data_IF_767370891002
#
_entry.id   IF_767370891002
#
_cell.length_a   1.000
_cell.length_b   1.000
_cell.length_c   1.000
_cell.angle_alpha   90.00
_cell.angle_beta   90.00
_cell.angle_gamma   90.00
#
_symmetry.space_group_name_H-M   'P 1'
#
loop_
_entity.id
_entity.type
_entity.pdbx_description
1 polymer ?
#
# COMPACT_ATOMS: atom_id res chain seq x y z
N UNK A 1 -17.16 -32.13 26.95
CA UNK A 1 -15.97 -32.04 27.09
C UNK A 1 -15.50 -30.18 27.17
N UNK A 2 -14.83 -30.40 28.35
CA UNK A 2 -14.20 -28.45 28.61
C UNK A 2 -13.64 -28.21 27.38
N UNK A 3 -13.69 -27.09 27.09
CA UNK A 3 -12.83 -26.52 26.48
C UNK A 3 -11.62 -26.13 26.95
N UNK A 4 -10.09 -26.78 26.93
CA UNK A 4 -9.00 -25.63 27.57
C UNK A 4 -9.06 -24.14 26.77
N UNK A 5 -8.44 -23.52 28.07
CA UNK A 5 -8.49 -22.07 27.91
C UNK A 5 -7.21 -21.96 26.89
N UNK A 6 -7.23 -20.88 26.15
CA UNK A 6 -6.21 -20.60 25.40
C UNK A 6 -5.28 -19.92 26.04
N UNK A 7 -4.37 -19.91 26.57
CA UNK A 7 -3.47 -19.48 27.69
C UNK A 7 -2.57 -18.19 26.59
N UNK A 8 -1.91 -19.17 25.44
CA UNK A 8 -1.21 -18.25 24.68
C UNK A 8 -1.48 -17.09 24.23
N UNK A 9 -3.00 -17.07 23.88
CA UNK A 9 -3.92 -15.75 22.65
C UNK A 9 -4.26 -15.09 24.31
N UNK A 10 -4.38 -15.13 25.38
CA UNK A 10 -4.41 -14.21 26.53
C UNK A 10 -3.16 -13.85 26.85
N UNK A 11 -2.32 -14.12 27.24
CA UNK A 11 -0.54 -14.04 26.96
C UNK A 11 -0.09 -12.49 26.06
N UNK A 12 -0.52 -13.07 24.56
CA UNK A 12 -0.59 -11.84 23.70
C UNK A 12 -1.60 -10.71 23.92
N UNK A 13 -2.51 -11.25 24.43
CA UNK A 13 -3.46 -9.49 24.53
C UNK A 13 -3.32 -9.13 25.92
N UNK A 14 -2.41 -9.85 27.33
CA UNK A 14 -2.17 -8.73 27.79
C UNK A 14 -0.45 -8.16 28.12
N UNK A 15 -0.16 -8.69 26.75
CA UNK A 15 1.21 -8.04 26.14
C UNK A 15 1.24 -6.91 25.57
N UNK A 16 -0.41 -6.67 25.51
CA UNK A 16 -0.87 -5.68 24.35
C UNK A 16 -1.06 -4.10 25.47
N UNK A 17 -1.58 -4.67 26.75
CA UNK A 17 -2.00 -3.70 27.85
C UNK A 17 -3.51 -3.10 27.31
N UNK A 18 -4.19 -4.03 26.41
CA UNK A 18 -5.51 -3.72 26.04
C UNK A 18 -6.30 -4.65 26.28
N UNK A 19 -7.60 -3.92 27.29
CA UNK A 19 -8.36 -4.23 27.50
C UNK A 19 -9.63 -5.41 26.30
N UNK A 20 -10.15 -6.64 26.78
CA UNK A 20 -10.62 -7.73 26.11
C UNK A 20 -11.88 -6.49 24.49
N UNK A 21 -12.31 -5.40 25.03
CA UNK A 21 -13.32 -4.14 24.37
C UNK A 21 -12.47 -3.45 23.58
N UNK A 22 -10.78 -3.19 23.46
CA UNK A 22 -10.37 -2.91 22.96
C UNK A 22 -9.80 -3.04 21.93
N UNK A 23 -9.19 -4.72 22.10
CA UNK A 23 -8.71 -6.05 21.35
C UNK A 23 -9.79 -5.69 20.19
N UNK A 24 -11.10 -6.05 20.96
CA UNK A 24 -12.44 -6.08 19.70
C UNK A 24 -12.63 -5.14 18.75
N UNK A 25 -12.64 -3.80 19.41
CA UNK A 25 -12.40 -2.46 19.01
C UNK A 25 -11.53 -2.50 17.81
N UNK A 26 -10.34 -2.64 18.01
CA UNK A 26 -9.76 -3.09 16.84
C UNK A 26 -9.19 -4.07 15.88
N UNK A 27 -9.74 -5.07 16.05
CA UNK A 27 -9.83 -6.33 15.63
C UNK A 27 -11.02 -5.74 14.19
N UNK A 28 -12.41 -5.07 14.70
CA UNK A 28 -13.38 -4.57 13.88
C UNK A 28 -12.76 -3.42 12.48
N UNK A 29 -11.53 -3.00 13.59
CA UNK A 29 -11.17 -1.74 12.49
C UNK A 29 -10.38 -2.57 11.23
N UNK A 30 -9.45 -3.39 11.66
CA UNK A 30 -8.86 -4.29 10.60
C UNK A 30 -9.96 -5.07 9.80
N UNK A 31 -10.56 -5.67 10.00
CA UNK A 31 -12.01 -6.35 9.67
C UNK A 31 -12.91 -5.80 8.35
N UNK A 32 -12.86 -4.62 8.61
CA UNK A 32 -13.37 -3.47 7.76
C UNK A 32 -12.56 -2.54 6.75
N UNK A 33 -10.90 -3.10 6.93
CA UNK A 33 -9.82 -3.05 6.11
C UNK A 33 -9.47 -3.50 5.36
N UNK A 34 -10.11 -5.27 5.49
CA UNK A 34 -9.70 -6.39 4.45
C UNK A 34 -11.53 -6.35 3.87
N UNK A 35 -12.28 -5.59 4.41
CA UNK A 35 -13.41 -6.19 3.51
C UNK A 35 -14.58 -7.20 4.33
N UNK A 36 -13.83 -7.50 5.62
CA UNK A 36 -14.51 -8.74 6.39
C UNK A 36 -15.79 -8.39 6.86
N UNK A 37 -16.70 -8.33 5.91
CA UNK A 37 -17.78 -7.61 6.12
C UNK A 37 -18.88 -8.75 7.98
N UNK A 38 -18.62 -10.35 7.77
CA UNK A 38 -19.18 -10.75 8.25
C UNK A 38 -18.41 -11.21 9.68
N UNK A 39 -17.83 -10.08 9.55
CA UNK A 39 -17.08 -9.83 11.30
C UNK A 39 -16.66 -8.55 11.94
N UNK A 40 -17.51 -7.84 11.20
CA UNK A 40 -17.47 -6.48 11.80
C UNK A 40 -18.84 -6.43 13.11
N UNK A 41 -19.67 -7.57 13.47
CA UNK A 41 -20.31 -7.60 14.98
C UNK A 41 -19.13 -8.10 15.87
N UNK A 42 -17.96 -8.32 15.23
CA UNK A 42 -17.10 -8.94 16.92
C UNK A 42 -17.20 -8.06 17.79
N UNK A 43 -17.45 -8.76 19.12
CA UNK A 43 -17.29 -7.59 20.70
C UNK A 43 -16.68 -8.62 21.65
N UNK A 44 -16.63 -7.94 22.55
CA UNK A 44 -15.86 -8.64 23.57
C UNK A 44 -15.99 -9.65 24.04
N UNK A 45 -17.34 -10.59 23.93
CA UNK A 45 -17.90 -11.72 23.96
C UNK A 45 -17.15 -12.95 23.09
N UNK A 46 -16.97 -12.47 21.79
CA UNK A 46 -16.21 -13.08 20.89
C UNK A 46 -14.84 -13.48 21.32
N UNK A 47 -14.21 -12.32 21.82
CA UNK A 47 -12.71 -12.54 22.22
C UNK A 47 -12.46 -13.55 23.41
N UNK A 48 -13.43 -13.44 24.10
CA UNK A 48 -13.34 -13.72 25.85
C UNK A 48 -13.79 -15.16 25.51
N UNK A 49 -14.33 -15.83 24.52
CA UNK A 49 -14.84 -17.11 23.95
C UNK A 49 -13.44 -17.44 23.00
N UNK A 50 -13.10 -17.02 22.43
CA UNK A 50 -11.52 -17.26 21.85
C UNK A 50 -10.57 -17.48 22.87
N UNK A 51 -10.57 -16.80 23.71
CA UNK A 51 -9.17 -16.94 24.86
C UNK A 51 -9.85 -17.99 25.98
N UNK A 52 -11.36 -18.29 26.35
CA UNK A 52 -12.07 -19.60 26.74
C UNK A 52 -11.82 -21.01 25.73
N UNK A 53 -11.15 -20.73 24.34
CA UNK A 53 -10.74 -22.08 24.45
C UNK A 53 -11.24 -21.97 22.40
N UNK A 54 -12.47 -21.75 21.97
CA UNK A 54 -13.02 -21.48 21.20
C UNK A 54 -12.46 -20.70 19.96
N UNK A 55 -12.29 -21.85 19.08
CA UNK A 55 -11.24 -21.79 17.69
C UNK A 55 -11.68 -20.43 17.19
N UNK A 56 -11.40 -19.45 16.66
CA UNK A 56 -12.32 -18.38 15.76
C UNK A 56 -12.08 -18.98 14.43
N UNK A 57 -13.30 -18.93 13.59
CA UNK A 57 -13.21 -19.58 11.98
C UNK A 57 -12.99 -18.48 10.82
N UNK A 58 -12.59 -18.94 10.00
CA UNK A 58 -12.65 -18.08 8.38
C UNK A 58 -11.36 -17.22 8.60
N UNK A 59 -11.63 -16.21 8.22
CA UNK A 59 -10.61 -14.79 8.61
C UNK A 59 -10.25 -14.55 9.84
N UNK A 60 -11.22 -14.83 10.70
CA UNK A 60 -10.73 -14.30 12.08
C UNK A 60 -9.28 -14.23 12.60
N UNK A 61 -8.74 -15.86 12.76
CA UNK A 61 -7.25 -16.03 13.02
C UNK A 61 -6.25 -15.01 12.58
N UNK A 62 -6.43 -14.86 11.65
CA UNK A 62 -5.39 -13.41 10.41
C UNK A 62 -5.76 -12.53 10.59
N UNK A 63 -6.87 -12.50 10.86
CA UNK A 63 -7.17 -10.94 11.17
C UNK A 63 -6.78 -10.25 12.74
N UNK A 64 -7.14 -11.21 13.52
CA UNK A 64 -6.50 -11.30 15.31
C UNK A 64 -5.25 -11.07 15.37
N UNK A 65 -4.08 -11.95 14.38
CA UNK A 65 -2.50 -11.39 14.65
C UNK A 65 -2.59 -10.39 13.76
N UNK A 66 -2.91 -9.43 12.95
CA UNK A 66 -2.76 -8.60 12.60
C UNK A 66 -2.92 -7.22 13.41
N UNK A 67 -4.22 -7.57 14.28
CA UNK A 67 -4.72 -6.74 15.36
C UNK A 67 -3.37 -6.41 16.49
N UNK A 68 -3.10 -7.72 16.41
CA UNK A 68 -1.88 -7.99 17.59
C UNK A 68 -0.59 -7.40 17.32
N UNK A 69 -0.31 -7.69 15.83
CA UNK A 69 1.24 -7.59 15.06
C UNK A 69 0.86 -5.98 15.13
N UNK A 70 0.13 -4.92 15.10
CA UNK A 70 -0.01 -3.82 14.95
C UNK A 70 0.44 -2.97 16.15
N UNK A 71 -0.01 -3.64 17.42
CA UNK A 71 -0.33 -3.06 18.80
C UNK A 71 0.88 -3.29 18.93
N UNK A 72 1.82 -4.46 18.54
CA UNK A 72 3.11 -5.33 19.37
C UNK A 72 4.63 -4.84 18.77
N UNK A 73 4.26 -4.02 17.44
CA UNK A 73 5.00 -4.02 16.84
C UNK A 73 6.31 -5.28 16.51
N UNK A 74 5.40 -6.22 16.25
CA UNK A 74 6.68 -7.51 15.71
C UNK A 74 5.40 -8.46 14.95
N UNK A 75 5.60 -8.94 13.97
CA UNK A 75 4.65 -10.41 13.40
C UNK A 75 4.23 -11.19 14.51
N UNK A 76 3.20 -11.48 14.74
CA UNK A 76 2.41 -12.35 15.17
C UNK A 76 1.58 -13.54 14.88
N UNK A 77 1.89 -14.89 14.68
CA UNK A 77 1.34 -15.57 13.99
C UNK A 77 0.13 -16.60 14.86
N UNK A 78 -0.48 -17.21 13.87
CA UNK A 78 -1.65 -17.83 14.62
C UNK A 78 -0.96 -19.23 15.19
N UNK A 79 0.23 -19.57 14.88
CA UNK A 79 0.63 -20.58 16.30
C UNK A 79 1.15 -20.32 17.53
N UNK A 80 1.39 -18.79 16.70
CA UNK A 80 1.75 -18.41 18.03
C UNK A 80 1.26 -18.31 19.58
N UNK A 81 -0.16 -17.68 19.18
CA UNK A 81 -1.57 -17.38 20.10
C UNK A 81 -2.25 -18.88 20.11
N UNK A 82 -2.04 -20.28 19.57
CA UNK A 82 -2.98 -21.27 19.29
C UNK A 82 -3.65 -21.52 18.57
N UNK A 83 -4.16 -20.35 18.21
CA UNK A 83 -5.06 -20.88 16.54
C UNK A 83 -4.47 -21.51 15.71
N UNK A 84 -5.54 -22.81 15.45
CA UNK A 84 -5.13 -22.97 14.25
C UNK A 84 -5.67 -22.35 12.85
N UNK A 85 -4.90 -22.83 11.73
CA UNK A 85 -5.56 -21.75 10.58
C UNK A 85 -5.45 -23.38 9.52
N UNK A 86 -6.48 -23.25 8.84
CA UNK A 86 -6.50 -24.52 7.40
C UNK A 86 -5.02 -23.51 6.34
N UNK A 87 -4.27 -24.70 5.91
CA UNK A 87 -3.00 -24.42 5.62
C UNK A 87 -3.05 -23.61 4.39
N UNK A 88 -2.77 -22.20 4.90
CA UNK A 88 -3.16 -21.43 3.38
C UNK A 88 -1.67 -20.65 3.43
N UNK A 89 -0.47 -21.71 3.56
CA UNK A 89 0.84 -21.57 3.29
C UNK A 89 1.28 -20.62 4.08
N UNK A 90 2.09 -20.94 5.31
CA UNK A 90 3.08 -20.23 5.94
C UNK A 90 4.19 -19.17 5.53
N UNK A 91 3.44 -18.07 5.11
CA UNK A 91 4.26 -17.07 4.08
C UNK A 91 5.49 -16.38 4.98
N UNK A 92 6.45 -17.07 4.89
CA UNK A 92 8.00 -16.89 5.98
C UNK A 92 8.85 -16.99 4.95
N UNK A 93 10.26 -16.44 4.83
CA UNK A 93 11.15 -16.72 3.92
C UNK A 93 11.45 -18.12 2.88
N UNK A 94 10.04 -18.31 2.13
CA UNK A 94 10.04 -19.01 1.32
C UNK A 94 9.52 -18.51 -0.58
N UNK A 95 8.79 -17.38 0.30
CA UNK A 95 8.68 -16.34 -0.83
C UNK A 95 10.11 -15.90 -1.74
N UNK A 96 10.66 -15.51 -0.77
CA UNK A 96 11.81 -14.91 -1.54
C UNK A 96 12.76 -16.23 -2.64
N UNK A 97 12.26 -17.24 -2.37
CA UNK A 97 12.74 -18.14 -2.75
C UNK A 97 12.36 -19.01 -4.10
N UNK A 98 10.87 -18.86 -4.19
CA UNK A 98 9.81 -19.46 -5.07
C UNK A 98 10.69 -19.02 -6.01
N UNK A 99 10.96 -19.60 -7.56
CA UNK A 99 10.94 -18.93 -9.01
C UNK A 99 9.88 -17.63 -9.47
N UNK A 100 10.43 -16.74 -9.78
CA UNK A 100 9.47 -15.42 -9.98
C UNK A 100 8.43 -15.36 -11.25
N UNK A 101 9.18 -16.45 -12.14
CA UNK A 101 8.01 -16.71 -13.41
C UNK A 101 6.91 -17.35 -12.70
N UNK A 102 7.20 -18.39 -12.08
CA UNK A 102 5.73 -19.35 -11.29
C UNK A 102 5.39 -18.29 -10.66
N UNK A 103 5.88 -17.66 -9.37
CA UNK A 103 5.06 -16.67 -8.88
C UNK A 103 4.68 -15.79 -9.46
N UNK A 104 4.34 -15.57 -10.37
CA UNK A 104 4.16 -14.39 -11.06
C UNK A 104 2.48 -14.78 -11.50
N UNK A 105 2.48 -16.36 -12.41
CA UNK A 105 1.74 -17.21 -12.91
C UNK A 105 0.85 -17.08 -11.67
N UNK A 106 1.31 -17.71 -10.64
CA UNK A 106 0.08 -18.39 -9.51
C UNK A 106 -0.44 -17.02 -9.39
N UNK A 107 0.25 -16.25 -8.52
CA UNK A 107 -0.15 -14.71 -8.51
C UNK A 107 -1.39 -13.99 -9.00
N UNK A 108 -1.13 -13.82 -9.95
CA UNK A 108 -2.23 -13.40 -11.13
C UNK A 108 -3.32 -14.20 -11.46
N UNK A 109 -3.18 -15.40 -11.89
CA UNK A 109 -4.25 -16.53 -11.64
C UNK A 109 -5.06 -16.23 -10.42
N UNK A 110 -4.74 -16.33 -9.64
CA UNK A 110 -4.80 -16.54 -8.25
C UNK A 110 -6.49 -14.72 -8.17
N UNK A 111 -5.47 -13.80 -8.51
CA UNK A 111 -6.13 -12.60 -8.80
C UNK A 111 -7.35 -12.37 -9.42
N UNK A 112 -7.11 -13.27 -10.50
CA UNK A 112 -8.31 -12.87 -11.79
C UNK A 112 -9.13 -13.68 -11.10
N UNK A 113 -8.76 -15.35 -10.42
CA UNK A 113 -10.21 -15.59 -10.11
C UNK A 113 -11.00 -15.52 -9.29
N UNK A 114 -9.99 -14.51 -8.22
CA UNK A 114 -10.87 -13.93 -6.67
C UNK A 114 -11.82 -13.04 -7.27
N UNK A 115 -11.51 -12.31 -8.09
CA UNK A 115 -12.14 -11.33 -8.99
C UNK A 115 -13.43 -11.63 -9.57
N UNK A 116 -13.40 -12.69 -10.43
CA UNK A 116 -14.33 -13.66 -10.85
C UNK A 116 -15.14 -14.05 -10.15
N UNK A 117 -14.97 -14.77 -8.70
CA UNK A 117 -15.69 -15.22 -8.03
C UNK A 117 -16.38 -14.13 -6.42
N UNK A 118 -16.06 -12.81 -6.51
CA UNK A 118 -16.33 -11.67 -5.26
C UNK A 118 -16.61 -12.73 -4.00
N UNK A 119 -16.00 -13.80 -3.48
CA UNK A 119 -16.49 -14.30 -2.56
C UNK A 119 -15.51 -15.38 -1.68
N UNK A 120 -14.05 -14.99 -1.87
CA UNK A 120 -13.39 -15.57 -1.07
C UNK A 120 -12.15 -14.37 -0.84
N UNK A 121 -12.63 -13.64 0.03
CA UNK A 121 -12.25 -12.19 0.36
C UNK A 121 -10.54 -12.58 1.07
N UNK A 122 -9.53 -11.16 0.48
CA UNK A 122 -8.25 -11.60 0.31
C UNK A 122 -7.41 -11.75 1.99
N UNK A 123 -6.90 -12.75 1.94
CA UNK A 123 -5.96 -12.85 3.26
C UNK A 123 -5.52 -11.26 3.84
N UNK A 124 -5.74 -11.21 5.21
CA UNK A 124 -5.22 -10.34 6.12
C UNK A 124 -3.84 -10.27 6.06
N UNK A 125 -3.27 -8.94 5.62
CA UNK A 125 -2.02 -7.83 5.73
C UNK A 125 -0.65 -9.06 6.42
N UNK A 126 0.32 -9.35 6.59
CA UNK A 126 1.28 -9.69 7.40
C UNK A 126 2.13 -9.36 7.30
N UNK A 127 2.53 -8.47 8.38
CA UNK A 127 3.88 -7.88 8.48
C UNK A 127 5.34 -9.12 8.40
N UNK A 128 4.84 -9.98 8.46
CA UNK A 128 5.62 -11.50 8.53
C UNK A 128 6.61 -11.36 7.27
N UNK A 129 5.61 -10.95 6.16
CA UNK A 129 6.29 -10.84 4.80
C UNK A 129 7.22 -9.95 4.77
N UNK A 130 7.03 -8.91 5.28
CA UNK A 130 8.39 -7.72 4.66
C UNK A 130 9.72 -8.03 5.25
N UNK A 131 9.89 -9.11 5.86
CA UNK A 131 11.47 -9.27 6.15
C UNK A 131 12.31 -9.16 4.88
N UNK A 132 12.98 -8.55 4.78
CA UNK A 132 14.05 -8.43 3.57
C UNK A 132 15.01 -9.25 3.47
N UNK A 133 15.04 -10.09 2.57
CA UNK A 133 16.36 -11.34 2.21
C UNK A 133 17.61 -10.61 2.71
N UNK A 134 19.07 -11.34 2.93
CA UNK A 134 20.22 -10.96 3.41
C UNK A 134 20.96 -10.32 2.30
N UNK A 135 21.94 -9.61 2.31
CA UNK A 135 22.75 -9.10 1.02
C UNK A 135 23.15 -10.22 -0.08
N UNK A 136 23.35 -11.30 0.19
CA UNK A 136 24.05 -12.40 -0.89
C UNK A 136 22.98 -12.54 -1.74
N UNK A 137 21.26 -12.52 -0.86
CA UNK A 137 20.51 -13.32 -2.12
C UNK A 137 20.10 -11.80 -3.09
N UNK A 138 20.50 -10.88 -3.00
CA UNK A 138 20.67 -9.92 -3.66
C UNK A 138 21.89 -9.59 -4.42
N UNK A 139 22.82 -10.10 -4.51
CA UNK A 139 23.91 -10.02 -4.77
C UNK A 139 24.07 -11.78 -5.85
N UNK A 140 23.08 -12.70 -5.84
CA UNK A 140 23.26 -13.70 -6.78
C UNK A 140 21.69 -13.75 -7.62
N UNK A 141 21.32 -12.72 -7.26
CA UNK A 141 19.49 -12.76 -8.03
C UNK A 141 19.60 -12.50 -9.70
N UNK A 142 20.31 -11.30 -9.41
CA UNK A 142 20.58 -10.98 -11.49
C UNK A 142 21.31 -12.49 -12.08
N UNK A 143 22.50 -13.15 -11.06
CA UNK A 143 22.81 -14.62 -11.87
C UNK A 143 21.88 -15.56 -11.90
N UNK A 144 21.13 -15.97 -10.62
CA UNK A 144 19.85 -16.84 -10.81
C UNK A 144 19.00 -16.54 -12.32
N UNK A 145 18.41 -15.30 -12.67
CA UNK A 145 17.80 -14.93 -13.69
C UNK A 145 18.30 -15.12 -15.03
N UNK A 146 19.88 -15.61 -15.17
CA UNK A 146 20.54 -15.58 -16.38
C UNK A 146 20.55 -17.05 -16.27
N UNK A 147 20.27 -17.80 -15.15
CA UNK A 147 20.40 -19.46 -15.18
C UNK A 147 18.99 -19.75 -15.48
N UNK A 148 18.20 -19.13 -15.75
CA UNK A 148 16.78 -19.40 -16.25
C UNK A 148 16.93 -20.25 -17.55
N UNK A 149 16.13 -21.55 -17.38
CA UNK A 149 16.28 -21.89 -18.58
C UNK A 149 14.89 -21.40 -19.27
N UNK A 150 14.92 -21.29 -20.69
CA UNK A 150 13.75 -20.54 -21.79
C UNK A 150 12.87 -21.57 -20.89
N UNK A 151 11.22 -21.48 -21.34
CA UNK A 151 9.90 -22.00 -21.33
C UNK A 151 9.28 -22.11 -22.27
N UNK A 152 10.17 -21.20 -23.06
CA UNK A 152 9.26 -20.91 -24.74
C UNK A 152 10.35 -20.86 -25.68
N UNK A 153 10.14 -21.10 -26.89
CA UNK A 153 11.31 -20.50 -28.39
C UNK A 153 11.04 -19.52 -28.50
N UNK A 154 9.95 -18.40 -28.04
CA UNK A 154 9.72 -17.07 -28.32
C UNK A 154 11.16 -16.10 -28.40
N UNK A 155 11.40 -15.61 -29.57
CA UNK A 155 12.48 -14.56 -29.52
C UNK A 155 12.36 -13.20 -28.61
N UNK A 156 12.79 -12.81 -27.73
CA UNK A 156 12.23 -11.50 -27.12
C UNK A 156 13.86 -11.03 -27.48
N UNK A 157 12.82 -9.25 -27.96
CA UNK A 157 13.77 -7.88 -28.23
C UNK A 157 13.07 -7.10 -27.94
N UNK A 158 13.59 -5.86 -28.69
CA UNK A 158 13.05 -4.58 -27.97
C UNK A 158 12.21 -4.57 -28.24
N UNK A 159 11.08 -4.68 -29.21
CA UNK A 159 9.88 -4.61 -29.77
C UNK A 159 8.79 -4.83 -27.64
N UNK A 160 9.31 -6.18 -27.43
CA UNK A 160 8.65 -6.82 -26.33
C UNK A 160 9.06 -6.10 -25.37
N UNK A 161 10.05 -5.25 -24.59
CA UNK A 161 10.56 -4.17 -23.96
C UNK A 161 9.88 -3.33 -23.95
N UNK A 162 9.15 -2.51 -25.33
CA UNK A 162 8.45 -1.21 -25.51
C UNK A 162 7.12 -1.68 -25.27
N UNK A 163 6.95 -3.07 -25.96
CA UNK A 163 5.14 -3.07 -25.26
C UNK A 163 5.04 -3.05 -24.28
N UNK A 164 5.58 -3.80 -23.02
CA UNK A 164 5.37 -3.90 -21.53
C UNK A 164 5.43 -2.38 -20.95
N UNK A 165 6.41 -1.51 -21.89
CA UNK A 165 6.81 0.44 -21.06
C UNK A 165 5.63 0.89 -21.28
N UNK A 166 4.76 0.87 -22.25
CA UNK A 166 3.47 0.90 -22.74
C UNK A 166 2.65 0.95 -22.21
N UNK A 167 2.31 -0.26 -22.08
CA UNK A 167 0.97 -0.95 -21.23
C UNK A 167 1.03 -0.42 -19.76
N UNK A 168 2.59 -0.72 -18.95
CA UNK A 168 2.63 -0.06 -18.02
C UNK A 168 2.20 1.24 -17.88
N UNK A 169 2.50 2.05 -18.70
CA UNK A 169 2.26 3.52 -18.89
C UNK A 169 0.81 3.82 -18.57
N UNK A 170 0.01 3.09 -19.51
CA UNK A 170 -1.60 3.02 -19.44
C UNK A 170 -2.07 3.14 -18.55
N UNK A 171 -1.54 1.51 -17.86
CA UNK A 171 -2.21 1.21 -16.20
C UNK A 171 -1.72 2.31 -15.53
N UNK A 172 -0.65 2.86 -15.59
CA UNK A 172 -0.29 4.04 -14.23
C UNK A 172 -1.07 5.08 -14.84
N UNK A 173 -1.36 5.87 -15.85
CA UNK A 173 -2.34 6.88 -16.04
C UNK A 173 -3.35 6.41 -15.62
N UNK A 174 -3.94 6.14 -15.86
CA UNK A 174 -5.46 5.13 -15.56
C UNK A 174 -5.51 5.18 -14.12
N UNK A 175 -4.69 4.64 -13.66
CA UNK A 175 -4.79 4.26 -11.86
C UNK A 175 -4.76 5.62 -11.53
N UNK A 176 -3.91 6.89 -11.92
CA UNK A 176 -3.73 8.23 -11.25
C UNK A 176 -5.44 8.97 -11.58
N UNK A 177 -6.54 8.72 -12.44
CA UNK A 177 -7.43 9.05 -12.75
C UNK A 177 -8.61 8.49 -12.18
N UNK A 178 -8.42 7.53 -12.46
CA UNK A 178 -9.88 6.30 -12.45
C UNK A 178 -9.59 5.95 -11.11
N UNK A 179 -8.45 5.17 -10.54
CA UNK A 179 -8.39 4.93 -8.87
C UNK A 179 -8.03 3.46 -9.45
N UNK A 180 -7.21 2.58 -8.64
CA UNK A 180 -6.87 1.30 -8.65
C UNK A 180 -7.73 0.17 -8.55
N UNK A 181 -9.01 0.44 -8.70
CA UNK A 181 -10.29 -0.35 -9.00
C UNK A 181 -10.43 -0.78 -10.20
N UNK A 182 -9.78 0.10 -11.09
CA UNK A 182 -10.55 0.25 -12.87
C UNK A 182 -9.44 -0.29 -13.56
N UNK A 183 -9.85 -1.25 -14.01
CA UNK A 183 -9.03 -1.80 -15.15
C UNK A 183 -7.94 -2.38 -14.30
N UNK A 184 -7.81 -2.91 -13.04
CA UNK A 184 -7.13 -3.71 -12.39
C UNK A 184 -6.81 -5.36 -13.08
N UNK A 185 -7.95 -5.92 -13.25
CA UNK A 185 -8.01 -7.33 -13.68
C UNK A 185 -7.68 -7.36 -15.09
N UNK A 186 -7.65 -6.51 -15.74
CA UNK A 186 -6.73 -6.56 -17.17
C UNK A 186 -5.36 -6.46 -16.87
N UNK A 187 -4.94 -5.74 -15.98
CA UNK A 187 -3.56 -5.46 -16.12
C UNK A 187 -2.92 -6.97 -15.67
N UNK A 188 -3.42 -7.68 -14.18
CA UNK A 188 -3.11 -8.81 -14.03
C UNK A 188 -3.15 -10.37 -15.03
N UNK A 189 -4.55 -9.46 -16.18
CA UNK A 189 -4.56 -11.07 -17.21
C UNK A 189 -3.04 -10.69 -18.39
N UNK A 190 -3.06 -9.42 -18.43
CA UNK A 190 -1.65 -9.49 -19.04
C UNK A 190 -0.82 -9.42 -18.63
N UNK A 191 -0.35 -9.29 -17.57
CA UNK A 191 0.91 -9.70 -16.52
C UNK A 191 0.77 -11.88 -16.58
N UNK A 192 0.12 -12.56 -16.74
CA UNK A 192 0.10 -13.31 -17.03
C UNK A 192 0.09 -14.18 -18.39
N UNK A 193 -0.79 -13.61 -19.03
CA UNK A 193 -0.54 -14.02 -20.72
C UNK A 193 0.17 -13.28 -21.56
N UNK A 194 0.96 -12.45 -21.05
CA UNK A 194 1.97 -11.51 -21.61
C UNK A 194 3.26 -11.38 -21.14
N UNK A 195 3.37 -10.59 -19.99
CA UNK A 195 4.97 -10.57 -19.35
C UNK A 195 5.25 -11.69 -19.13
N UNK A 196 4.37 -12.78 -18.38
CA UNK A 196 5.09 -13.80 -17.83
C UNK A 196 5.32 -14.67 -19.50
N UNK A 197 5.42 -15.00 -20.47
CA UNK A 197 5.28 -15.39 -21.53
C UNK A 197 6.99 -14.85 -22.27
N UNK A 198 6.71 -13.32 -21.99
CA UNK A 198 8.50 -12.43 -22.52
C UNK A 198 9.05 -12.73 -21.19
N UNK A 199 8.86 -13.24 -19.74
CA UNK A 199 10.15 -13.66 -19.34
C UNK A 199 10.66 -15.02 -19.29
N UNK A 200 9.93 -16.07 -19.80
CA UNK A 200 10.07 -17.64 -20.65
C UNK A 200 10.71 -17.44 -21.48
N UNK A 201 10.47 -16.75 -22.47
CA UNK A 201 11.37 -16.65 -23.86
C UNK A 201 12.72 -16.41 -24.00
N UNK A 202 13.04 -16.51 -25.28
CA UNK A 202 14.75 -16.62 -25.41
C UNK A 202 15.20 -15.01 -25.99
N UNK A 203 15.94 -14.64 -25.15
CA UNK A 203 16.70 -13.42 -24.84
C UNK A 203 17.51 -12.90 -26.21
N UNK A 204 17.67 -12.01 -27.29
CA UNK A 204 18.28 -11.46 -27.81
C UNK A 204 19.97 -11.10 -27.38
N UNK A 205 20.12 -10.34 -25.80
CA UNK A 205 20.88 -9.85 -25.05
C UNK A 205 20.55 -10.31 -23.60
N UNK A 206 21.63 -9.80 -23.11
CA UNK A 206 21.83 -9.70 -21.65
C UNK A 206 21.33 -8.49 -21.61
N UNK A 207 21.57 -7.43 -22.19
CA UNK A 207 20.71 -6.23 -22.27
C UNK A 207 19.30 -6.02 -22.41
N UNK A 208 18.74 -6.98 -23.21
CA UNK A 208 17.55 -7.23 -23.35
C UNK A 208 16.60 -7.70 -22.68
N UNK A 209 16.98 -8.92 -21.29
CA UNK A 209 16.83 -9.76 -20.51
C UNK A 209 16.81 -8.85 -19.34
N UNK A 210 17.75 -7.80 -19.06
CA UNK A 210 17.63 -6.88 -17.99
C UNK A 210 16.54 -5.85 -18.01
N UNK A 211 16.36 -5.66 -19.26
CA UNK A 211 15.71 -4.28 -19.58
C UNK A 211 14.16 -4.70 -19.59
N UNK A 212 13.66 -5.95 -20.14
CA UNK A 212 12.59 -6.65 -19.80
C UNK A 212 12.19 -6.66 -18.43
N UNK A 213 13.41 -7.49 -17.65
CA UNK A 213 13.15 -7.92 -16.36
C UNK A 213 12.68 -6.40 -15.49
N UNK A 214 13.12 -5.28 -15.94
CA UNK A 214 12.89 -4.18 -15.32
C UNK A 214 11.48 -3.75 -15.64
N UNK A 215 10.90 -3.53 -16.97
CA UNK A 215 9.98 -3.05 -17.64
C UNK A 215 8.76 -4.52 -17.06
N UNK A 216 9.18 -5.35 -16.46
CA UNK A 216 7.99 -6.01 -15.81
C UNK A 216 8.23 -6.03 -14.25
N UNK A 217 8.86 -5.36 -13.95
CA UNK A 217 8.82 -4.98 -12.27
C UNK A 217 8.29 -3.77 -12.56
N UNK A 218 8.46 -2.90 -13.36
CA UNK A 218 7.42 -1.84 -12.94
C UNK A 218 5.79 -2.02 -13.13
N UNK A 219 5.43 -2.59 -14.01
CA UNK A 219 4.47 -3.74 -14.38
C UNK A 219 3.57 -3.74 -13.28
N UNK A 220 4.44 -5.22 -12.69
CA UNK A 220 4.04 -6.00 -11.73
C UNK A 220 3.68 -4.92 -10.39
N UNK A 221 4.62 -3.95 -9.93
CA UNK A 221 4.70 -2.30 -9.00
C UNK A 221 3.26 -1.74 -9.17
N UNK A 222 2.84 -1.52 -10.55
CA UNK A 222 1.85 -0.99 -11.04
C UNK A 222 0.87 -1.96 -10.23
N UNK A 223 0.43 -2.98 -10.44
CA UNK A 223 -0.43 -3.58 -10.22
C UNK A 223 -0.61 -3.98 -8.34
N UNK A 224 0.39 -3.93 -7.88
CA UNK A 224 0.68 -3.96 -6.46
C UNK A 224 0.31 -2.44 -5.74
N UNK A 225 0.49 -1.62 -6.82
CA UNK A 225 -0.10 0.13 -6.31
C UNK A 225 -1.44 -0.01 -6.84
N UNK A 226 -2.01 -0.04 -7.89
CA UNK A 226 -3.81 -0.40 -7.92
C UNK A 226 -4.28 -1.99 -7.01
N UNK A 227 -3.58 -2.65 -6.26
CA UNK A 227 -4.58 -3.30 -5.37
C UNK A 227 -4.15 -2.90 -3.86
N UNK A 228 -3.20 -1.90 -3.60
CA UNK A 228 -2.74 -0.75 -2.29
C UNK A 228 -4.04 -0.09 -2.31
N UNK A 229 -4.26 0.82 -3.80
CA UNK A 229 -5.29 1.78 -3.54
C UNK A 229 -6.52 1.29 -3.83
N UNK A 230 -7.02 -0.17 -3.80
CA UNK A 230 -8.02 -0.90 -3.88
C UNK A 230 -8.25 -1.37 -2.03
N UNK A 231 -7.56 -0.99 -1.21
CA UNK A 231 -7.14 -1.52 0.03
C UNK A 231 -7.57 -3.37 0.16
N UNK A 232 -6.80 -3.78 -1.36
CA UNK A 232 -6.44 -5.05 -0.99
C UNK A 232 -4.76 -5.39 -0.33
N UNK A 233 -4.38 -5.15 0.75
CA UNK A 233 -3.55 -4.64 1.20
C UNK A 233 -2.58 -6.40 1.08
N UNK A 234 -3.16 -7.50 1.35
CA UNK A 234 -2.27 -8.57 0.98
C UNK A 234 -1.54 -8.89 -0.20
N UNK A 235 -2.74 -8.76 -1.61
CA UNK A 235 -2.71 -8.92 -2.58
C UNK A 235 -1.20 -7.84 -2.92
N UNK A 236 -1.40 -6.53 -2.62
CA UNK A 236 -0.24 -5.37 -3.00
C UNK A 236 1.20 -5.71 -2.58
N UNK A 237 1.05 -6.03 -1.37
CA UNK A 237 2.66 -7.00 -0.39
C UNK A 237 2.73 -8.02 -1.61
N UNK A 238 2.30 -8.72 -1.92
CA UNK A 238 2.71 -10.08 -2.84
C UNK A 238 3.01 -9.54 -3.80
N UNK A 239 2.77 -8.98 -4.77
CA UNK A 239 2.65 -8.11 -5.97
C UNK A 239 4.21 -7.00 -6.04
N UNK A 240 4.33 -6.25 -5.06
CA UNK A 240 5.11 -5.45 -4.51
C UNK A 240 6.45 -6.40 -4.16
N UNK A 241 6.45 -7.33 -3.35
CA UNK A 241 8.05 -8.35 -3.05
C UNK A 241 8.34 -8.89 -4.42
N UNK A 242 7.15 -9.18 -5.51
CA UNK A 242 7.41 -9.97 -6.73
C UNK A 242 7.72 -9.03 -7.66
N UNK A 243 7.38 -7.57 -7.88
CA UNK A 243 8.37 -6.26 -8.57
C UNK A 243 9.99 -6.52 -8.00
N UNK A 244 10.05 -5.98 -6.67
CA UNK A 244 11.13 -6.22 -5.81
C UNK A 244 12.18 -7.30 -6.36
N UNK A 245 11.92 -8.85 -6.83
CA UNK A 245 12.64 -10.04 -6.92
C UNK A 245 12.37 -9.63 -8.43
N UNK A 246 12.19 -9.35 -9.32
CA UNK A 246 12.59 -8.38 -10.53
C UNK A 246 13.23 -7.45 -10.85
N UNK A 247 13.16 -6.61 -9.82
CA UNK A 247 14.07 -5.29 -10.08
C UNK A 247 15.14 -6.24 -9.51
N UNK A 248 15.71 -7.30 -8.76
CA UNK A 248 16.59 -7.63 -8.27
C UNK A 248 17.65 -8.35 -9.22
N UNK A 249 16.73 -8.81 -9.92
CA UNK A 249 16.89 -10.17 -11.17
C UNK A 249 17.74 -9.36 -11.99
N UNK A 250 17.15 -7.75 -12.65
CA UNK A 250 17.15 -6.64 -13.41
C UNK A 250 18.54 -6.20 -12.86
N UNK A 251 19.12 -6.33 -12.39
CA UNK A 251 19.97 -5.44 -11.71
C UNK A 251 19.66 -3.86 -11.49
N UNK A 252 18.41 -3.87 -10.95
CA UNK A 252 18.43 -2.24 -11.51
C UNK A 252 17.79 -2.03 -9.67
N UNK A 253 19.35 -1.14 -9.51
CA UNK A 253 18.99 -0.77 -7.71
C UNK A 253 18.21 0.70 -7.36
N UNK A 254 18.11 1.38 -8.17
CA UNK A 254 16.81 2.30 -8.30
C UNK A 254 15.58 1.92 -8.52
N UNK A 255 15.24 0.97 -8.98
CA UNK A 255 13.65 0.31 -9.26
C UNK A 255 13.37 -0.46 -7.83
N UNK A 256 14.42 -1.42 -7.52
CA UNK A 256 14.21 -1.74 -5.81
C UNK A 256 14.04 -1.01 -5.24
N UNK A 257 14.87 0.55 -4.93
CA UNK A 257 14.61 1.93 -4.02
C UNK A 257 12.96 2.18 -4.40
N UNK A 258 12.61 2.14 -5.17
CA UNK A 258 11.11 2.82 -5.58
C UNK A 258 10.35 1.27 -5.10
N UNK A 259 10.60 0.13 -5.26
CA UNK A 259 9.68 -0.56 -4.65
C UNK A 259 9.14 -0.86 -3.52
N UNK A 260 10.66 -0.68 -2.71
CA UNK A 260 10.61 -0.35 -1.15
C UNK A 260 10.30 0.64 -0.64
N UNK A 261 10.24 1.92 -1.23
CA UNK A 261 9.75 3.01 -0.81
C UNK A 261 7.87 2.55 -0.91
N UNK A 262 7.63 1.89 -1.67
CA UNK A 262 5.75 1.28 -1.84
C UNK A 262 5.69 0.58 -0.55
N UNK A 263 6.28 -0.27 -0.42
CA UNK A 263 6.44 -1.36 0.99
C UNK A 263 6.11 -0.46 1.87
N UNK A 264 7.26 0.82 2.21
CA UNK A 264 7.18 1.48 3.45
C UNK A 264 5.75 2.15 3.76
N UNK A 265 5.28 2.95 2.13
CA UNK A 265 4.49 3.81 2.59
C UNK A 265 3.18 2.97 3.05
N UNK A 266 2.95 1.44 2.80
CA UNK A 266 2.21 0.50 2.85
C UNK A 266 1.75 0.22 4.23
N UNK A 267 3.19 0.06 4.44
CA UNK A 267 2.99 -0.35 6.05
C UNK A 267 3.41 0.76 7.11
N UNK A 268 3.45 2.19 6.57
CA UNK A 268 3.08 3.28 7.23
C UNK A 268 1.20 3.82 7.50
N UNK A 269 1.17 3.32 6.40
CA UNK A 269 -0.67 3.53 6.21
C UNK A 269 -1.08 2.26 6.92
N UNK A 270 -0.83 1.59 7.45
CA UNK A 270 -1.48 -0.24 7.70
C UNK A 270 -0.67 0.25 9.55
N UNK A 271 -0.45 1.50 10.18
CA UNK A 271 0.46 1.21 11.25
C UNK A 271 1.57 0.30 11.69
N UNK A 272 2.33 -0.18 10.66
CA UNK A 272 3.42 -0.38 11.44
C UNK A 272 4.74 0.10 11.00
N UNK A 273 4.94 1.09 11.78
CA UNK A 273 6.00 2.33 11.69
C UNK A 273 7.25 1.76 11.88
N UNK A 274 7.62 0.90 12.39
CA UNK A 274 8.90 0.16 12.55
C UNK A 274 9.48 -0.24 11.24
N UNK A 275 8.66 -1.31 10.64
CA UNK A 275 8.73 -2.02 9.79
C UNK A 275 8.56 -1.27 8.17
N UNK A 276 8.03 0.19 8.38
CA UNK A 276 8.14 1.26 7.46
C UNK A 276 9.28 1.89 7.55
N UNK A 277 9.74 2.09 8.77
CA UNK A 277 11.35 2.82 8.81
C UNK A 277 12.31 2.09 8.01
N UNK A 278 12.12 0.51 8.55
CA UNK A 278 13.34 -0.65 7.95
C UNK A 278 13.31 -0.68 6.77
N UNK A 279 11.85 -0.71 5.81
CA UNK A 279 11.58 -0.62 4.21
C UNK A 279 12.36 0.54 3.97
N UNK A 280 11.91 1.82 4.11
CA UNK A 280 12.33 3.34 3.93
C UNK A 280 13.94 3.35 4.11
N UNK A 281 14.49 3.16 5.02
CA UNK A 281 16.15 3.20 5.50
C UNK A 281 16.72 2.30 4.00
N UNK A 282 15.67 1.31 3.96
CA UNK A 282 16.53 0.49 2.72
C UNK A 282 16.16 0.74 1.35
N UNK A 283 15.16 1.39 1.95
CA UNK A 283 14.70 2.30 -0.05
C UNK A 283 15.90 3.37 -0.40
N UNK A 284 16.36 3.70 0.34
CA UNK A 284 17.68 5.21 0.49
C UNK A 284 18.68 4.13 0.43
N UNK A 285 19.16 3.19 0.81
CA UNK A 285 20.50 2.54 0.98
C UNK A 285 21.01 2.59 -0.16
N UNK A 286 22.72 2.62 -0.59
CA UNK A 286 23.87 2.66 -1.72
C UNK A 286 23.29 2.77 -2.44
N UNK A 287 23.21 2.65 -3.89
CA UNK A 287 23.26 2.30 -5.16
C UNK A 287 21.66 2.73 -5.18
N UNK A 288 21.20 2.24 -4.33
CA UNK A 288 19.05 2.66 -4.88
C UNK A 288 18.98 3.92 -4.76
N UNK A 289 19.77 4.60 -3.79
CA UNK A 289 19.49 6.34 -3.72
C UNK A 289 20.73 6.98 -4.78
N UNK A 290 21.94 6.80 -4.92
CA UNK A 290 23.59 7.27 -5.14
C UNK A 290 23.08 7.34 -7.01
N UNK A 291 22.54 6.17 -7.37
CA UNK A 291 22.21 5.79 -8.66
C UNK A 291 20.59 6.63 -9.50
N UNK A 292 19.90 6.94 -8.35
CA UNK A 292 18.66 7.36 -8.61
C UNK A 292 18.30 8.62 -9.23
N UNK A 293 17.65 9.07 -9.99
CA UNK A 293 17.44 10.47 -10.15
C UNK A 293 17.10 11.68 -9.18
N UNK A 294 17.41 13.14 -9.40
CA UNK A 294 16.89 13.64 -8.13
C UNK A 294 15.65 13.86 -8.12
N UNK A 295 14.52 13.25 -8.55
CA UNK A 295 13.04 13.35 -8.99
C UNK A 295 12.97 11.78 -8.19
N UNK A 296 13.72 10.94 -8.13
CA UNK A 296 13.51 9.65 -7.66
C UNK A 296 13.70 9.90 -6.22
N UNK A 297 15.14 10.89 -5.23
CA UNK A 297 15.48 10.99 -4.67
C UNK A 297 14.75 11.69 -3.72
N UNK A 298 14.09 12.50 -4.51
CA UNK A 298 12.91 13.27 -3.91
C UNK A 298 11.53 12.49 -3.15
N UNK A 299 11.61 11.43 -4.01
CA UNK A 299 10.13 10.48 -4.06
C UNK A 299 10.75 9.38 -2.70
N UNK A 300 11.62 8.63 -2.62
CA UNK A 300 12.32 8.45 -1.69
C UNK A 300 12.52 8.80 -0.48
N UNK A 301 12.81 9.92 -0.86
CA UNK A 301 13.24 11.00 0.37
C UNK A 301 11.75 11.16 2.09
N UNK A 302 10.54 11.67 0.82
CA UNK A 302 9.35 11.99 1.24
C UNK A 302 8.83 10.75 2.44
N UNK A 303 8.92 9.82 1.55
CA UNK A 303 7.79 8.32 2.54
C UNK A 303 9.21 7.77 3.39
N UNK A 304 10.13 8.04 3.43
CA UNK A 304 11.13 7.94 4.66
C UNK A 304 10.43 8.93 5.52
N UNK A 305 10.40 10.20 5.44
CA UNK A 305 10.18 10.81 6.23
C UNK A 305 8.99 10.15 6.87
N UNK A 306 8.33 10.59 6.10
CA UNK A 306 6.67 9.94 7.10
C UNK A 306 6.96 8.77 7.43
N UNK A 307 7.39 7.37 7.20
CA UNK A 307 7.62 6.94 7.88
C UNK A 307 8.31 7.05 9.33
N UNK A 308 9.37 7.73 9.37
CA UNK A 308 9.85 8.23 10.63
C UNK A 308 9.23 9.35 11.04
N UNK A 309 8.22 9.95 10.63
CA UNK A 309 7.26 10.61 11.51
C UNK A 309 6.44 9.75 12.41
N UNK A 310 5.77 8.62 11.26
CA UNK A 310 5.03 7.52 12.40
C UNK A 310 5.48 6.95 13.68
N UNK A 311 6.88 6.31 13.12
CA UNK A 311 7.56 5.59 14.29
C UNK A 311 8.14 7.18 15.63
N UNK A 312 7.86 8.20 15.26
CA UNK A 312 8.52 9.34 16.55
C UNK A 312 9.33 10.24 16.24
N UNK A 313 10.22 9.62 15.40
CA UNK A 313 11.71 10.35 15.43
C UNK A 313 11.14 11.66 14.71
N UNK A 314 11.04 12.76 15.38
CA UNK A 314 10.71 14.00 14.76
C UNK A 314 11.97 14.54 13.99
N UNK A 315 13.37 14.75 14.74
CA UNK A 315 14.07 15.28 14.21
C UNK A 315 14.86 14.21 13.16
N UNK A 316 14.72 13.44 12.81
CA UNK A 316 15.34 12.92 11.48
C UNK A 316 14.03 12.90 10.67
N UNK A 317 12.68 12.36 10.40
CA UNK A 317 11.66 13.21 9.51
C UNK A 317 12.26 14.30 9.13
N UNK A 318 12.38 15.37 9.92
CA UNK A 318 12.35 16.95 9.20
C UNK A 318 13.68 16.90 8.37
N UNK A 319 14.50 16.51 8.78
CA UNK A 319 15.77 16.11 8.07
C UNK A 319 16.19 15.57 6.79
N UNK A 320 15.24 14.54 6.80
CA UNK A 320 14.73 13.18 5.43
C UNK A 320 13.45 14.70 4.43
N UNK A 321 12.76 15.24 5.22
CA UNK A 321 11.86 16.43 4.59
C UNK A 321 12.55 17.57 3.59
N UNK A 322 13.46 18.03 4.07
CA UNK A 322 14.35 19.06 3.31
C UNK A 322 15.50 18.32 2.36
N UNK A 323 16.06 16.94 3.19
CA UNK A 323 16.67 16.63 1.65
C UNK A 323 15.96 16.22 0.42
N UNK A 324 14.70 16.02 0.72
CA UNK A 324 13.39 15.47 -0.29
C UNK A 324 13.05 16.73 -0.90
N UNK A 325 13.40 18.51 -0.49
CA UNK A 325 12.71 18.95 -1.11
C UNK A 325 14.16 19.48 -2.09
N UNK A 326 15.32 19.72 -1.38
CA UNK A 326 16.80 20.06 -1.93
C UNK A 326 16.60 18.81 -3.32
N UNK A 327 16.75 17.29 -3.02
CA UNK A 327 16.45 16.98 -4.32
C UNK A 327 15.22 17.08 -5.30
N UNK A 328 14.59 17.49 -5.34
CA UNK A 328 13.36 17.80 -6.23
C UNK A 328 13.65 19.20 -6.47
N UNK A 329 14.19 19.73 -5.93
CA UNK A 329 14.49 21.07 -6.59
C UNK A 329 16.44 21.01 -7.68
N UNK A 330 16.89 20.15 -7.27
CA UNK A 330 18.03 19.89 -8.03
C UNK A 330 16.99 18.97 -9.30
N UNK A 331 15.84 18.57 -9.79
CA UNK A 331 15.58 17.84 -10.56
C UNK A 331 15.12 18.72 -11.80
N UNK A 332 15.30 20.32 -11.81
CA UNK A 332 14.65 20.93 -12.41
C UNK A 332 14.97 21.43 -13.79
N UNK A 333 15.51 20.50 -14.12
CA UNK A 333 15.98 21.03 -15.83
C UNK A 333 17.02 20.39 -16.21
N UNK A 334 16.05 18.68 -17.51
CA UNK A 334 16.50 18.38 -18.25
C UNK A 334 16.89 17.25 -18.15
N UNK A 335 16.81 16.40 -17.03
CA UNK A 335 16.66 15.13 -16.53
C UNK A 335 16.03 14.04 -17.18
N UNK A 336 16.37 13.34 -17.73
CA UNK A 336 15.80 12.19 -18.26
C UNK A 336 15.05 11.28 -17.05
N UNK A 337 13.88 11.62 -16.21
CA UNK A 337 13.69 10.83 -15.72
C UNK A 337 12.64 9.75 -16.54
N UNK A 338 12.89 8.70 -15.06
CA UNK A 338 12.52 7.53 -15.59
C UNK A 338 10.88 7.44 -15.71
N UNK A 339 10.18 7.23 -16.56
CA UNK A 339 8.61 7.02 -16.48
C UNK A 339 7.86 6.60 -15.50
N UNK A 340 8.48 5.99 -14.46
CA UNK A 340 8.17 5.58 -13.30
C UNK A 340 7.69 6.39 -12.39
N UNK A 341 8.45 7.62 -12.07
CA UNK A 341 8.20 8.63 -11.38
C UNK A 341 7.48 10.15 -11.81
N UNK A 342 6.70 10.22 -13.19
CA UNK A 342 6.18 10.96 -14.13
C UNK A 342 5.17 11.72 -12.88
N UNK A 343 4.88 10.68 -12.10
CA UNK A 343 3.47 10.97 -11.09
C UNK A 343 4.22 12.33 -10.38
N UNK A 344 5.01 12.01 -9.94
CA UNK A 344 5.93 12.84 -8.69
C UNK A 344 6.52 14.21 -8.82
N UNK A 345 5.54 15.22 -8.66
CA UNK A 345 5.88 16.46 -8.96
C UNK A 345 5.97 17.34 -7.40
N UNK A 346 6.13 18.83 -7.60
CA UNK A 346 5.69 19.27 -6.30
C UNK A 346 4.25 19.56 -5.59
N UNK A 347 3.65 19.30 -5.88
CA UNK A 347 1.75 18.72 -5.42
C UNK A 347 2.23 17.71 -4.81
N UNK A 348 2.94 16.49 -5.31
CA UNK A 348 3.00 15.18 -4.42
C UNK A 348 4.19 15.22 -3.49
N UNK A 349 5.10 16.11 -3.87
CA UNK A 349 6.22 16.44 -2.20
C UNK A 349 5.22 17.00 -1.30
N UNK A 350 4.24 18.64 -1.37
CA UNK A 350 3.82 19.15 -0.75
C UNK A 350 2.78 17.98 -0.14
N UNK A 351 2.00 17.26 -0.82
CA UNK A 351 1.27 16.77 0.20
C UNK A 351 1.50 15.72 1.35
N UNK A 352 3.32 14.68 0.56
CA UNK A 352 3.25 13.55 1.65
C UNK A 352 4.04 14.80 2.68
N UNK A 353 4.36 16.11 2.69
CA UNK A 353 5.45 16.90 3.42
C UNK A 353 3.88 17.44 5.05
N UNK A 354 2.69 17.47 4.17
CA UNK A 354 2.04 17.54 4.95
C UNK A 354 1.25 16.29 6.04
N UNK A 355 1.01 15.13 5.17
CA UNK A 355 0.52 13.90 5.47
C UNK A 355 2.41 14.14 6.90
N UNK A 356 2.92 14.19 6.66
CA UNK A 356 4.49 14.28 7.28
C UNK A 356 4.39 14.76 8.59
N UNK A 357 3.75 16.34 8.45
CA UNK A 357 3.82 17.28 9.75
C UNK A 357 2.19 17.41 9.93
N UNK A 358 1.29 16.83 9.67
CA UNK A 358 0.36 16.02 10.64
C UNK A 358 0.75 14.88 11.63
N UNK A 359 1.30 14.16 11.35
CA UNK A 359 1.89 12.70 11.50
C UNK A 359 2.39 13.30 13.50
N UNK A 360 3.66 14.48 13.40
CA UNK A 360 4.17 15.20 13.91
C UNK A 360 3.65 16.04 14.82
N UNK A 361 2.09 16.45 14.24
CA UNK A 361 1.48 17.23 15.42
C UNK A 361 1.24 18.67 14.86
N UNK A 362 1.77 19.00 13.75
CA UNK A 362 1.89 20.50 12.98
C UNK A 362 0.80 20.73 12.17
N UNK A 363 -0.10 20.71 12.70
CA UNK A 363 -1.73 20.89 11.89
C UNK A 363 -1.49 22.46 11.13
N UNK A 364 -0.93 23.74 11.62
CA UNK A 364 -1.05 24.38 10.94
C UNK A 364 0.07 24.56 9.20
N UNK A 365 1.07 23.64 9.64
CA UNK A 365 1.77 23.52 8.84
C UNK A 365 1.45 22.31 7.77
N UNK A 366 0.89 21.32 8.34
CA UNK A 366 -0.28 20.46 7.36
C UNK A 366 -1.20 21.12 6.39
N UNK A 367 -1.96 21.89 7.12
CA UNK A 367 -3.06 22.39 6.04
C UNK A 367 -2.14 23.60 5.38
N UNK A 368 -1.33 24.21 5.55
CA UNK A 368 -0.59 24.90 4.52
C UNK A 368 -0.10 23.93 3.02
N UNK A 369 0.21 23.10 3.25
CA UNK A 369 1.17 22.89 2.61
C UNK A 369 -0.01 21.60 1.59
N UNK A 370 -1.04 20.90 2.56
CA UNK A 370 -2.08 20.47 1.55
C UNK A 370 -2.79 22.10 0.85
N UNK A 371 -3.01 22.37 1.17
CA UNK A 371 -3.68 23.54 -0.04
C UNK A 371 -2.24 24.07 -0.71
N UNK A 372 -1.39 24.15 -0.87
CA UNK A 372 -0.36 24.09 -1.86
C UNK A 372 -0.22 22.79 -2.57
N UNK A 373 -0.44 21.57 -2.28
CA UNK A 373 -0.71 20.34 -2.97
C UNK A 373 -2.18 20.78 -3.91
N UNK A 374 -3.47 21.49 -3.08
CA UNK A 374 -4.45 21.25 -4.07
C UNK A 374 -4.29 22.25 -5.40
N UNK A 375 -3.89 23.33 -4.85
CA UNK A 375 -3.79 24.60 -6.17
C UNK A 375 -2.61 24.69 -7.03
N UNK A 376 -1.69 23.57 -6.58
CA UNK A 376 -0.73 22.96 -7.93
C UNK A 376 -0.71 21.77 -8.42
N UNK A 377 -2.02 21.01 -8.12
CA UNK A 377 -1.68 19.53 -9.04
C UNK A 377 -3.02 20.33 -10.45
N UNK A 378 -2.60 19.05 -11.30
CA UNK A 378 -3.54 19.42 -12.34
C UNK A 378 -4.78 17.89 -11.83
N UNK A 379 -5.80 18.58 -11.56
CA UNK A 379 -6.54 17.98 -11.28
C UNK A 379 -7.73 16.82 -11.97
N UNK A 380 -7.58 17.09 -13.23
CA UNK A 380 -8.15 16.40 -13.90
C UNK A 380 -6.87 14.92 -14.96
N UNK A 381 -5.93 15.47 -14.65
CA UNK A 381 -4.86 14.13 -14.80
C UNK A 381 -4.54 13.38 -13.43
N UNK A 382 -4.90 13.96 -12.39
CA UNK A 382 -4.29 12.72 -10.96
C UNK A 382 -5.87 12.98 -10.15
N UNK A 383 -6.64 12.56 -10.52
CA UNK A 383 -8.10 12.95 -9.79
C UNK A 383 -8.22 12.32 -8.68
N UNK A 384 -7.88 11.13 -8.54
CA UNK A 384 -7.70 10.12 -7.65
C UNK A 384 -6.91 10.95 -6.19
N UNK A 385 -5.44 11.31 -6.14
CA UNK A 385 -5.23 11.87 -5.39
C UNK A 385 -5.48 13.34 -5.24
N UNK A 386 -6.11 14.35 -6.08
CA UNK A 386 -6.94 15.04 -5.19
C UNK A 386 -7.90 15.32 -4.50
N UNK A 387 -8.85 14.44 -5.04
CA UNK A 387 -9.94 13.74 -4.24
C UNK A 387 -9.43 13.64 -2.87
N UNK A 388 -8.72 12.71 -2.63
CA UNK A 388 -7.48 12.26 -1.59
C UNK A 388 -7.36 13.44 -0.69
N UNK A 389 -6.06 14.16 -1.55
CA UNK A 389 -5.50 15.13 -0.24
C UNK A 389 -6.96 16.27 0.10
N UNK A 390 -7.69 16.41 -0.59
CA UNK A 390 -9.32 17.65 -0.27
C UNK A 390 -9.90 16.29 1.16
N UNK A 391 -9.93 15.19 1.03
CA UNK A 391 -10.28 14.67 2.28
C UNK A 391 -9.50 14.45 3.24
N UNK A 392 -8.46 14.79 3.20
CA UNK A 392 -7.19 14.98 4.34
C UNK A 392 -7.09 16.55 4.81
N UNK A 393 -7.05 17.46 4.20
CA UNK A 393 -7.06 18.48 3.99
C UNK A 393 -8.39 19.53 5.10
N UNK A 394 -10.05 18.62 4.79
CA UNK A 394 -10.73 18.93 5.81
C UNK A 394 -10.72 18.23 7.09
N UNK A 395 -10.30 16.92 7.27
CA UNK A 395 -9.81 16.12 8.24
C UNK A 395 -8.83 17.09 8.89
N UNK A 396 -7.84 17.64 8.79
CA UNK A 396 -7.17 18.93 9.28
C UNK A 396 -7.83 19.76 10.07
N UNK A 397 -8.60 20.84 9.19
CA UNK A 397 -9.96 21.78 9.32
C UNK A 397 -10.28 21.51 10.57
N UNK A 398 -11.35 20.10 10.70
CA UNK A 398 -12.50 19.76 11.60
C UNK A 398 -11.18 19.13 12.61
N UNK A 399 -10.28 19.27 12.76
CA UNK A 399 -9.55 18.97 14.00
C UNK A 399 -8.91 20.25 14.15
N UNK A 400 -8.59 20.95 14.32
CA UNK A 400 -8.37 22.73 14.15
C UNK A 400 -9.57 23.56 14.96
N UNK A 401 -10.72 22.71 14.79
CA UNK A 401 -12.54 23.04 15.09
C UNK A 401 -12.90 24.16 14.39
N UNK A 402 -12.54 23.85 12.97
CA UNK A 402 -13.04 24.76 11.90
C UNK A 402 -13.92 23.82 10.82
N UNK A 403 -15.34 23.51 11.81
CA UNK A 403 -15.78 22.66 10.93
C UNK A 403 -16.75 22.85 9.73
N UNK A 404 -17.11 24.24 9.95
CA UNK A 404 -17.86 24.67 8.24
C UNK A 404 -16.63 24.71 6.88
N UNK A 405 -15.30 25.16 7.20
CA UNK A 405 -14.09 25.22 6.33
C UNK A 405 -13.86 23.30 5.90
N UNK A 406 -13.70 22.71 6.99
CA UNK A 406 -13.99 21.14 6.71
C UNK A 406 -15.08 20.68 6.04
N UNK A 407 -15.97 20.98 6.02
CA UNK A 407 -17.83 20.95 4.89
C UNK A 407 -17.17 21.26 3.78
N UNK A 408 -16.83 22.66 3.67
CA UNK A 408 -16.53 23.08 2.41
C UNK A 408 -15.53 22.42 1.57
N UNK A 409 -14.44 21.87 1.92
CA UNK A 409 -13.41 21.42 1.44
C UNK A 409 -13.77 19.78 1.15
N UNK A 410 -14.65 18.70 2.20
CA UNK A 410 -14.99 17.68 1.78
C UNK A 410 -16.32 17.78 0.96
N UNK A 411 -16.73 18.62 0.56
CA UNK A 411 -17.72 19.06 -0.59
C UNK A 411 -16.93 18.96 -2.00
N UNK A 412 -16.21 19.70 -1.67
CA UNK A 412 -14.90 19.51 -3.12
C UNK A 412 -14.64 17.99 -3.47
N UNK A 413 -13.95 17.57 -2.55
CA UNK A 413 -13.54 15.98 -2.55
C UNK A 413 -14.54 15.07 -3.01
N UNK A 414 -16.19 15.62 -2.47
CA UNK A 414 -16.94 14.41 -2.85
C UNK A 414 -17.13 14.70 -4.17
N UNK A 415 -17.18 15.92 -4.85
CA UNK A 415 -17.16 16.21 -6.17
C UNK A 415 -15.69 15.60 -6.86
N UNK A 416 -14.99 15.77 -6.62
CA UNK A 416 -13.50 15.08 -7.22
C UNK A 416 -13.79 13.70 -7.24
N UNK A 417 -14.13 12.54 -6.16
CA UNK A 417 -14.59 11.70 -6.57
C UNK A 417 -15.33 11.33 -7.39
N UNK A 418 -15.93 11.81 -8.37
CA UNK A 418 -16.71 11.51 -9.06
C UNK A 418 -16.28 10.60 -9.83
N UNK A 419 -16.48 9.47 -10.44
CA UNK A 419 -15.83 8.54 -11.24
C UNK A 419 -14.42 7.80 -10.80
N UNK A 420 -14.18 8.26 -9.49
CA UNK A 420 -12.58 7.38 -8.97
C UNK A 420 -13.76 6.31 -8.29
N UNK A 421 -12.63 5.19 -8.65
CA UNK A 421 -12.71 4.02 -8.04
C UNK A 421 -11.78 3.64 -7.13
N UNK A 422 -11.73 4.03 -6.30
CA UNK A 422 -10.34 4.12 -4.69
C UNK A 422 -11.04 3.88 -3.66
N UNK A 423 -10.26 2.59 -3.01
CA UNK A 423 -10.79 2.14 -1.90
C UNK A 423 -10.12 3.27 -0.79
N UNK A 424 -8.76 3.92 -1.09
CA UNK A 424 -8.54 5.25 -0.23
C UNK A 424 -9.48 6.61 -0.38
N UNK A 425 -10.10 7.07 -1.25
CA UNK A 425 -10.96 7.90 -1.92
C UNK A 425 -12.10 7.24 -1.01
N UNK A 426 -12.54 6.42 -1.03
CA UNK A 426 -13.57 5.71 -0.06
C UNK A 426 -13.20 5.78 1.82
N UNK A 427 -12.23 5.31 1.93
CA UNK A 427 -11.60 5.26 3.55
C UNK A 427 -11.51 7.15 3.83
N UNK A 428 -11.76 7.90 2.86
CA UNK A 428 -11.57 8.93 3.12
C UNK A 428 -13.36 9.57 3.25
N UNK A 429 -14.17 9.36 2.79
CA UNK A 429 -15.43 9.28 2.60
C UNK A 429 -16.08 8.62 3.81
N UNK A 430 -15.33 7.46 4.67
CA UNK A 430 -15.76 6.71 5.95
C UNK A 430 -15.61 7.80 6.93
N UNK A 431 -14.30 7.94 6.66
CA UNK A 431 -13.72 9.45 7.78
C UNK A 431 -14.27 10.55 8.03
N UNK A 432 -14.93 10.95 7.13
CA UNK A 432 -15.79 12.23 6.75
C UNK A 432 -16.92 11.85 7.89
N UNK A 433 -17.87 11.28 7.40
CA UNK A 433 -19.26 10.61 8.39
C UNK A 433 -18.26 10.20 9.30
N UNK A 434 -17.10 9.71 9.81
CA UNK A 434 -16.76 9.40 11.52
C UNK A 434 -16.74 11.19 12.02
N UNK A 435 -16.40 11.50 11.47
CA UNK A 435 -15.49 13.40 12.11
C UNK A 435 -16.85 14.09 12.63
N UNK A 436 -18.20 13.81 11.20
CA UNK A 436 -19.34 14.70 11.34
C UNK A 436 -20.10 14.17 12.18
N UNK A 437 -19.98 12.60 12.89
CA UNK A 437 -21.08 12.27 13.42
C UNK A 437 -21.26 12.86 14.65
N UNK A 438 -20.51 13.61 15.82
CA UNK A 438 -21.09 14.71 16.59
C UNK A 438 -21.80 15.96 16.45
N UNK A 439 -21.77 16.40 14.64
CA UNK A 439 -22.24 17.25 14.48
C UNK A 439 -23.57 17.30 13.85
N UNK A 440 -23.64 16.19 13.34
CA UNK A 440 -25.43 15.81 12.48
C UNK A 440 -26.56 16.05 13.04
N UNK A 441 -26.55 16.06 14.59
CA UNK A 441 -27.59 16.58 15.34
C UNK A 441 -28.09 17.64 16.23
N UNK A 442 -27.14 18.50 15.70
CA UNK A 442 -26.52 19.57 16.57
C UNK A 442 -26.93 21.21 15.99
N UNK A 443 -28.11 20.98 14.61
CA UNK A 443 -28.36 21.87 14.00
C UNK A 443 -27.86 22.59 12.93
N UNK A 444 -26.30 21.91 12.28
CA UNK A 444 -25.62 22.08 11.74
C UNK A 444 -25.88 21.73 10.21
N UNK A 445 -27.12 22.23 9.13
CA UNK A 445 -27.27 21.47 8.27
C UNK A 445 -26.56 21.18 7.37
N UNK A 446 -24.80 21.54 7.17
CA UNK A 446 -24.16 21.90 6.39
C UNK A 446 -23.14 20.44 6.67
N UNK A 447 -23.11 20.15 8.01
CA UNK A 447 -22.79 18.99 8.40
C UNK A 447 -23.49 17.75 7.76
N UNK A 448 -24.77 18.12 7.98
CA UNK A 448 -25.71 17.07 7.49
C UNK A 448 -25.71 16.29 6.47
N UNK A 449 -26.30 17.78 5.08
CA UNK A 449 -25.79 17.77 3.73
C UNK A 449 -24.20 16.44 3.52
N UNK A 450 -23.24 17.20 3.97
CA UNK A 450 -22.25 16.44 3.99
C UNK A 450 -22.27 15.16 3.96
N UNK A 451 -22.67 14.42 5.41
CA UNK A 451 -23.21 13.14 5.43
C UNK A 451 -23.62 12.35 4.58
N UNK A 452 -24.78 12.19 4.00
CA UNK A 452 -25.64 11.88 3.34
C UNK A 452 -24.72 12.28 2.12
N UNK A 453 -24.01 12.93 1.45
CA UNK A 453 -23.16 12.94 0.48
C UNK A 453 -22.17 11.79 0.12
N UNK A 454 -21.22 11.84 1.50
CA UNK A 454 -20.57 10.66 1.53
C UNK A 454 -21.21 9.38 1.69
N UNK A 455 -21.88 9.58 2.23
CA UNK A 455 -22.66 7.96 2.41
C UNK A 455 -23.26 7.55 1.03
N UNK A 456 -24.02 8.41 -0.25
CA UNK A 456 -24.23 8.22 -1.68
C UNK A 456 -22.92 7.71 -2.05
N UNK A 457 -22.01 8.60 -2.08
CA UNK A 457 -20.88 7.94 -2.27
C UNK A 457 -19.96 6.66 -2.35
N UNK A 458 -20.11 5.98 -0.70
CA UNK A 458 -19.86 4.98 -0.34
C UNK A 458 -20.57 3.91 -1.02
N UNK A 459 -21.88 4.26 -1.27
CA UNK A 459 -23.17 3.43 -1.71
C UNK A 459 -22.96 3.03 -3.27
N UNK A 460 -22.28 4.05 -3.72
CA UNK A 460 -21.98 3.54 -5.45
C UNK A 460 -20.81 3.05 -5.46
N UNK A 461 -19.45 2.93 -4.75
CA UNK A 461 -18.44 2.52 -4.61
C UNK A 461 -18.16 0.43 -4.05
N UNK A 462 -19.70 0.67 -3.58
CA UNK A 462 -19.45 -0.54 -3.13
C UNK A 462 -20.32 -1.86 -4.07
#
# INVERSE_FOLDING_TARGET
>A
MARERNVKLADAIAETGWSQPKVAAAFVRVAAEVGAQELLGTSRSHIAMWVGGTQPSGRAPLILCETLSRRLQRPITPAEIGLSVPDTGAVTASEWNVDTLTALVDLGRSDVDLERRRLLAGAAYSVGGLALPGQQWWDEAPQRAKSRPPATSRRIGVAEVSAVREMTEFFSRRDQRHGGMDGRTALYQYLVDDVARYIGGVFASDDTRRALLAAAAEAVYVAGWMSFDASHHESARRYFTLALKLAAEADDAPLAGHILRAMAHQATDLGHPRFAVDLATASVARKRYTLATPRERALLGVVQARSLAADGQKRAAIAALLRAEDDLTAADVGDEDPSRVWFFQRASLAHETARTLWTLGDLDGALREFNNSVLTRKADTFSRTHAVTLGYMGTVQARQGNVEAACHTWAQALDAMAGVQSGRAREAAVNMRRVLSPFRNRGISVAAEIDERAKAVLERVA
#
